data_IF_740187343372
#
_entry.id   IF_740187343372
#
_cell.length_a   1.000
_cell.length_b   1.000
_cell.length_c   1.000
_cell.angle_alpha   90.00
_cell.angle_beta   90.00
_cell.angle_gamma   90.00
#
_symmetry.space_group_name_H-M   'P 1'
#
loop_
_entity.id
_entity.type
_entity.pdbx_description
1 polymer ?
#
# COMPACT_ATOMS: atom_id res chain seq x y z
N UNK A 1 -2.80 -39.51 10.23
CA UNK A 1 -4.12 -40.02 9.90
C UNK A 1 -5.68 -39.72 9.61
N UNK A 2 -6.00 -40.03 8.58
CA UNK A 2 -7.17 -38.55 8.26
C UNK A 2 -6.77 -37.69 7.49
N UNK A 3 -6.28 -37.53 5.93
CA UNK A 3 -7.76 -37.68 5.22
C UNK A 3 -8.80 -36.73 5.56
N UNK A 4 -8.97 -35.19 5.06
CA UNK A 4 -10.26 -35.44 4.13
C UNK A 4 -9.89 -33.40 3.78
N UNK A 5 -9.67 -33.03 2.35
CA UNK A 5 -10.98 -33.14 1.24
C UNK A 5 -12.08 -31.88 1.72
N UNK A 6 -11.64 -30.86 0.76
CA UNK A 6 -13.04 -30.08 -0.70
C UNK A 6 -12.59 -29.32 0.07
N UNK A 7 -13.24 -27.37 -0.34
CA UNK A 7 -13.86 -26.53 -1.00
C UNK A 7 -13.19 -25.27 -1.03
N UNK A 8 -12.70 -25.63 -2.57
CA UNK A 8 -14.22 -24.63 -4.09
C UNK A 8 -14.40 -23.16 -3.39
N UNK A 9 -13.82 -22.28 -4.37
CA UNK A 9 -14.81 -21.66 -5.54
C UNK A 9 -13.51 -21.29 -6.24
N UNK A 10 -13.40 -22.41 -7.52
CA UNK A 10 -13.40 -21.96 -8.59
C UNK A 10 -15.07 -21.39 -9.07
N UNK A 11 -15.71 -20.18 -9.68
CA UNK A 11 -16.31 -20.27 -10.63
C UNK A 11 -15.53 -18.94 -11.72
N UNK A 12 -15.19 -19.11 -13.07
CA UNK A 12 -15.95 -18.61 -14.15
C UNK A 12 -15.41 -17.60 -14.65
N UNK A 13 -15.01 -17.72 -15.85
CA UNK A 13 -14.82 -17.54 -17.09
C UNK A 13 -13.92 -18.37 -18.09
N UNK A 14 -14.21 -19.60 -18.32
CA UNK A 14 -13.35 -20.26 -19.35
C UNK A 14 -14.43 -20.92 -20.18
N UNK A 15 -15.33 -21.11 -21.13
CA UNK A 15 -15.68 -21.83 -22.33
C UNK A 15 -16.22 -20.65 -23.57
N UNK A 16 -15.80 -20.48 -24.78
CA UNK A 16 -15.69 -21.68 -25.52
C UNK A 16 -14.28 -21.72 -25.87
N UNK A 17 -14.15 -22.90 -26.74
CA UNK A 17 -13.31 -23.60 -27.61
C UNK A 17 -12.77 -24.96 -28.37
N UNK A 18 -14.01 -25.47 -28.00
CA UNK A 18 -14.03 -26.84 -28.66
C UNK A 18 -15.58 -27.41 -29.51
N UNK A 19 -15.44 -27.00 -30.93
CA UNK A 19 -15.84 -27.31 -31.45
C UNK A 19 -14.64 -26.90 -33.10
N UNK A 20 -13.77 -27.93 -33.82
CA UNK A 20 -13.79 -28.50 -34.83
C UNK A 20 -12.43 -29.27 -35.09
N UNK A 21 -12.74 -30.17 -35.02
CA UNK A 21 -11.64 -31.20 -35.80
C UNK A 21 -12.70 -32.07 -36.14
N UNK A 22 -13.51 -32.12 -37.11
CA UNK A 22 -14.31 -33.21 -37.75
C UNK A 22 -14.58 -32.72 -39.35
N UNK A 23 -13.79 -32.76 -40.80
CA UNK A 23 -14.26 -32.35 -41.82
C UNK A 23 -13.36 -32.62 -43.34
N UNK A 24 -13.01 -33.98 -42.78
CA UNK A 24 -12.28 -34.88 -44.02
C UNK A 24 -13.49 -34.32 -45.52
N UNK A 25 -12.99 -34.15 -46.94
CA UNK A 25 -13.59 -34.80 -47.65
C UNK A 25 -14.86 -33.84 -48.21
N UNK A 26 -14.79 -32.70 -48.95
CA UNK A 26 -15.22 -32.42 -49.90
C UNK A 26 -13.98 -31.72 -51.27
N UNK A 27 -14.34 -31.91 -52.25
CA UNK A 27 -13.48 -31.84 -53.64
C UNK A 27 -14.16 -30.53 -54.48
N UNK A 28 -14.36 -29.18 -53.79
CA UNK A 28 -14.81 -28.21 -54.79
C UNK A 28 -14.56 -27.07 -54.35
N UNK A 29 -13.47 -26.70 -55.47
CA UNK A 29 -13.47 -25.14 -55.92
C UNK A 29 -12.86 -24.10 -54.59
N UNK A 30 -11.83 -23.82 -54.90
CA UNK A 30 -10.71 -22.80 -54.15
C UNK A 30 -11.48 -21.75 -55.04
N UNK A 31 -12.75 -21.31 -53.68
CA UNK A 31 -13.04 -19.36 -54.03
C UNK A 31 -11.78 -19.02 -52.63
N UNK A 32 -10.86 -18.15 -52.88
CA UNK A 32 -9.46 -17.48 -51.73
C UNK A 32 -10.29 -17.06 -51.17
N UNK A 33 -11.46 -17.41 -50.07
CA UNK A 33 -11.75 -16.68 -48.91
C UNK A 33 -10.92 -15.50 -48.18
N UNK A 34 -10.88 -14.30 -48.41
CA UNK A 34 -9.95 -13.24 -47.62
C UNK A 34 -10.22 -13.61 -46.07
N UNK A 35 -8.90 -13.69 -45.36
CA UNK A 35 -8.94 -13.10 -44.12
C UNK A 35 -10.04 -12.27 -43.68
N UNK A 36 -10.91 -12.76 -42.79
CA UNK A 36 -11.43 -11.82 -42.03
C UNK A 36 -10.92 -11.00 -41.21
N UNK A 37 -11.42 -9.52 -41.59
CA UNK A 37 -10.11 -8.33 -40.78
C UNK A 37 -9.94 -9.39 -39.34
N UNK A 38 -8.75 -8.56 -38.94
CA UNK A 38 -8.59 -8.78 -37.31
C UNK A 38 -9.05 -7.91 -37.23
N UNK A 39 -9.95 -7.96 -36.04
CA UNK A 39 -10.90 -6.82 -35.11
C UNK A 39 -9.51 -5.83 -34.66
N UNK A 40 -9.97 -4.35 -35.44
CA UNK A 40 -9.20 -3.51 -35.33
C UNK A 40 -8.99 -3.23 -33.23
N UNK A 41 -8.35 -3.70 -32.99
CA UNK A 41 -7.83 -2.62 -31.35
C UNK A 41 -8.06 -1.66 -31.12
N UNK A 42 -9.13 -1.58 -30.60
CA UNK A 42 -9.81 -0.10 -30.04
C UNK A 42 -9.09 0.08 -28.65
N UNK A 43 -7.59 0.76 -29.33
CA UNK A 43 -6.20 1.02 -27.86
C UNK A 43 -7.10 2.67 -27.74
N UNK A 44 -8.04 2.25 -26.45
CA UNK A 44 -8.71 3.22 -25.93
C UNK A 44 -7.70 4.32 -25.44
N UNK A 45 -7.66 5.71 -25.68
CA UNK A 45 -6.53 6.63 -25.28
C UNK A 45 -6.68 7.14 -24.17
N UNK A 46 -6.21 7.11 -23.02
CA UNK A 46 -5.52 7.19 -22.26
C UNK A 46 -5.69 9.10 -22.02
N UNK A 47 -6.48 9.59 -20.85
CA UNK A 47 -6.34 11.09 -21.09
C UNK A 47 -4.77 11.18 -20.56
N UNK A 48 -4.51 12.69 -21.08
CA UNK A 48 -3.38 12.89 -19.98
C UNK A 48 -3.96 13.75 -19.18
N UNK A 49 -3.05 13.36 -17.87
CA UNK A 49 -3.34 13.84 -16.24
C UNK A 49 -2.45 15.11 -16.51
N UNK A 50 -3.09 16.40 -16.20
CA UNK A 50 -2.46 17.60 -15.96
C UNK A 50 -2.55 18.05 -14.14
N UNK A 51 -1.18 19.03 -14.11
CA UNK A 51 -0.98 19.23 -12.66
C UNK A 51 -2.06 19.62 -12.07
N UNK A 52 -3.12 20.43 -12.02
CA UNK A 52 -4.13 20.99 -11.36
C UNK A 52 -5.08 19.43 -11.18
N UNK A 53 -5.28 18.54 -12.33
CA UNK A 53 -5.54 17.50 -12.29
C UNK A 53 -5.58 16.52 -10.94
N UNK A 54 -3.64 16.70 -11.09
CA UNK A 54 -3.23 15.56 -10.40
C UNK A 54 -3.61 15.71 -8.39
N UNK A 55 -3.65 17.47 -8.40
CA UNK A 55 -3.82 17.61 -6.93
C UNK A 55 -5.53 17.49 -6.92
N UNK A 56 -5.97 17.57 -7.89
CA UNK A 56 -7.60 16.92 -7.35
C UNK A 56 -7.48 15.41 -7.15
N UNK A 57 -6.87 14.70 -8.07
CA UNK A 57 -6.57 13.30 -7.09
C UNK A 57 -6.07 13.18 -5.62
N UNK A 58 -4.85 14.11 -5.46
CA UNK A 58 -4.38 14.37 -4.18
C UNK A 58 -5.38 14.21 -3.22
N UNK A 59 -5.76 15.66 -2.97
CA UNK A 59 -7.12 15.59 -2.47
C UNK A 59 -8.12 14.96 -2.13
N UNK A 60 -9.07 13.92 -3.04
CA UNK A 60 -9.56 13.43 -3.28
C UNK A 60 -9.20 11.95 -2.30
N UNK A 61 -7.98 11.67 -2.52
CA UNK A 61 -7.31 10.46 -2.10
C UNK A 61 -7.60 11.23 -0.29
N UNK A 62 -6.52 12.03 -0.10
CA UNK A 62 -6.77 12.88 1.39
C UNK A 62 -8.18 13.50 1.80
N UNK A 63 -9.38 13.23 1.21
CA UNK A 63 -10.64 13.48 1.83
C UNK A 63 -11.11 12.36 2.09
N UNK A 64 -11.06 11.19 1.42
CA UNK A 64 -11.26 10.04 1.38
C UNK A 64 -11.25 9.21 3.06
N UNK A 65 -9.31 9.23 3.33
CA UNK A 65 -9.41 8.94 4.79
C UNK A 65 -9.74 9.85 6.04
N UNK A 66 -9.81 11.39 5.74
CA UNK A 66 -10.31 11.97 6.62
C UNK A 66 -11.79 11.61 6.59
N UNK A 67 -12.71 11.23 5.51
CA UNK A 67 -14.14 11.19 6.35
C UNK A 67 -14.06 9.83 6.60
N UNK A 68 -13.18 8.57 7.05
CA UNK A 68 -13.28 7.80 7.48
C UNK A 68 -13.44 7.87 8.99
N UNK A 69 -12.09 8.56 9.13
CA UNK A 69 -11.51 9.60 10.44
C UNK A 69 -12.80 9.93 11.45
N UNK A 70 -13.13 10.79 10.49
CA UNK A 70 -13.86 12.10 11.27
C UNK A 70 -15.14 11.08 11.92
N UNK A 71 -15.79 9.83 11.11
CA UNK A 71 -17.07 9.42 11.31
C UNK A 71 -16.47 8.31 12.70
N UNK A 72 -15.67 8.44 13.45
CA UNK A 72 -14.94 7.77 14.25
C UNK A 72 -15.96 7.83 15.69
N UNK A 73 -16.21 6.90 16.28
CA UNK A 73 -16.42 7.61 17.97
C UNK A 73 -15.40 7.95 18.74
N UNK A 74 -16.03 8.51 20.05
CA UNK A 74 -14.56 9.15 21.04
C UNK A 74 -13.46 8.81 20.91
N UNK A 75 -13.33 6.90 21.09
CA UNK A 75 -12.73 5.75 21.38
C UNK A 75 -11.77 5.27 19.98
N UNK A 76 -12.64 5.82 19.22
CA UNK A 76 -11.54 5.40 17.71
C UNK A 76 -12.42 4.51 16.73
N UNK A 77 -13.23 3.75 17.32
CA UNK A 77 -14.51 3.04 16.72
C UNK A 77 -15.09 3.33 15.57
N UNK A 78 -14.62 2.94 14.30
CA UNK A 78 -15.63 3.19 13.22
C UNK A 78 -16.86 2.66 13.06
N UNK A 79 -17.96 3.35 13.86
CA UNK A 79 -19.28 2.18 13.78
C UNK A 79 -20.07 2.30 12.17
N UNK A 80 -19.80 3.14 11.39
CA UNK A 80 -19.61 2.93 9.68
C UNK A 80 -19.56 1.84 9.07
N UNK A 81 -18.66 1.31 9.46
CA UNK A 81 -18.25 0.19 8.67
C UNK A 81 -18.11 -1.56 9.34
N UNK A 82 -19.24 -2.25 8.77
CA UNK A 82 -19.07 -3.79 9.43
C UNK A 82 -17.99 -4.48 9.16
N UNK A 83 -16.84 -4.41 8.18
CA UNK A 83 -15.90 -5.01 7.62
C UNK A 83 -14.55 -4.32 7.77
N UNK A 84 -13.40 -4.93 7.98
CA UNK A 84 -12.48 -4.07 6.72
C UNK A 84 -12.71 -4.65 5.39
N UNK A 85 -13.16 -5.17 5.05
CA UNK A 85 -13.15 -5.37 3.41
C UNK A 85 -13.97 -4.04 3.28
N UNK A 86 -15.19 -4.07 4.02
CA UNK A 86 -16.21 -2.99 3.57
C UNK A 86 -15.13 -1.63 3.26
N UNK A 87 -14.27 -1.29 4.55
CA UNK A 87 -13.18 -0.19 4.50
C UNK A 87 -12.41 -0.27 3.22
N UNK A 88 -12.15 -1.24 2.99
CA UNK A 88 -11.26 -1.39 1.97
C UNK A 88 -12.05 -0.99 0.66
N UNK A 89 -13.32 -1.81 0.36
CA UNK A 89 -13.97 -1.00 -0.87
C UNK A 89 -13.82 0.45 -0.71
N UNK A 90 -14.15 0.94 0.16
CA UNK A 90 -14.21 2.98 0.36
C UNK A 90 -12.99 3.50 -0.28
N UNK A 91 -11.68 2.35 0.14
CA UNK A 91 -10.53 2.95 0.38
C UNK A 91 -10.43 2.63 -1.77
N UNK A 92 -10.71 2.07 -1.93
CA UNK A 92 -10.41 1.81 -3.97
C UNK A 92 -11.10 2.88 -4.45
N UNK A 93 -11.87 3.82 -4.06
CA UNK A 93 -12.51 5.05 -4.51
C UNK A 93 -11.53 5.96 -5.31
N UNK A 94 -10.71 6.35 -4.57
CA UNK A 94 -9.24 6.83 -4.90
C UNK A 94 -7.67 6.60 -5.01
N UNK A 95 -7.90 4.75 -4.41
CA UNK A 95 -6.28 4.55 -4.40
C UNK A 95 -6.29 3.21 -4.70
N UNK A 96 -5.12 2.50 -5.35
CA UNK A 96 -5.12 1.20 -5.71
C UNK A 96 -5.67 0.38 -4.93
N UNK A 97 -5.31 -1.37 -5.05
CA UNK A 97 -5.86 -2.35 -3.78
C UNK A 97 -4.67 -2.50 -3.10
N UNK A 98 -3.61 -2.18 -3.42
CA UNK A 98 -2.80 -2.53 -2.53
C UNK A 98 -2.32 -1.22 -1.82
N UNK A 99 -2.71 -0.24 -2.09
CA UNK A 99 -1.84 0.82 -1.03
C UNK A 99 -3.61 0.99 0.17
N UNK A 100 -4.52 0.49 -0.28
CA UNK A 100 -5.66 0.06 0.27
C UNK A 100 -5.04 -0.53 1.51
N UNK A 101 -4.39 -1.65 0.96
CA UNK A 101 -4.44 -2.74 2.08
C UNK A 101 -2.95 -2.32 3.12
N UNK A 102 -2.06 -1.65 2.55
CA UNK A 102 -1.02 -0.94 3.39
C UNK A 102 -1.66 0.04 3.98
N UNK A 103 -2.49 1.19 3.89
CA UNK A 103 -3.35 1.87 4.70
C UNK A 103 -4.10 1.50 5.85
N UNK A 104 -4.62 0.33 5.18
CA UNK A 104 -5.07 -0.21 6.70
C UNK A 104 -4.87 -0.79 7.27
N UNK A 105 -3.77 -1.70 7.15
CA UNK A 105 -3.03 -2.23 7.77
C UNK A 105 -1.76 -1.55 8.73
N UNK A 106 -1.79 -0.45 8.40
CA UNK A 106 -0.82 0.78 9.06
C UNK A 106 -1.95 1.17 10.39
N UNK A 107 -2.75 2.03 9.86
CA UNK A 107 -3.82 3.01 11.01
C UNK A 107 -5.19 2.53 11.05
N UNK A 108 -5.12 1.08 11.43
CA UNK A 108 -6.83 0.43 11.56
C UNK A 108 -6.31 -0.83 11.82
N UNK A 109 -7.10 -1.35 13.52
CA UNK A 109 -7.12 -2.51 13.68
C UNK A 109 -8.42 -3.06 14.06
N UNK A 110 -8.55 -4.54 13.42
CA UNK A 110 -9.75 -5.18 13.70
C UNK A 110 -9.35 -5.85 15.34
N UNK A 111 -10.73 -5.85 15.88
CA UNK A 111 -10.49 -6.75 17.54
C UNK A 111 -11.36 -8.29 17.27
N UNK A 112 -11.46 -8.67 18.24
CA UNK A 112 -11.97 -10.07 18.57
C UNK A 112 -13.20 -10.31 18.57
N UNK A 113 -13.75 -9.20 18.38
CA UNK A 113 -15.49 -8.48 17.98
C UNK A 113 -15.57 -8.41 16.61
N UNK A 114 -15.21 -7.98 15.69
CA UNK A 114 -14.70 -7.16 14.40
C UNK A 114 -14.66 -6.22 14.29
N UNK A 115 -15.00 -5.62 15.48
CA UNK A 115 -14.89 -3.88 15.71
C UNK A 115 -13.23 -3.43 15.15
N UNK A 116 -13.73 -2.33 14.52
CA UNK A 116 -12.69 -1.49 14.00
C UNK A 116 -12.51 -0.36 14.38
N UNK A 117 -11.06 -0.05 14.76
CA UNK A 117 -10.33 0.98 15.36
C UNK A 117 -9.36 1.64 14.45
N UNK A 118 -8.74 3.05 14.79
CA UNK A 118 -8.20 3.72 14.34
C UNK A 118 -6.47 3.34 15.25
N UNK A 119 -5.71 3.12 14.85
CA UNK A 119 -3.95 3.60 15.02
C UNK A 119 -4.12 4.87 15.38
N UNK A 120 -3.95 5.38 16.61
CA UNK A 120 -3.76 6.91 16.73
C UNK A 120 -2.22 7.19 17.03
N UNK A 121 -1.67 6.11 16.55
CA UNK A 121 -0.07 5.64 16.96
C UNK A 121 0.77 7.12 16.08
N UNK A 122 0.53 6.94 14.73
CA UNK A 122 0.80 8.02 13.69
C UNK A 122 -0.21 8.21 12.57
N UNK A 123 0.13 9.43 12.13
CA UNK A 123 -0.93 10.02 11.24
C UNK A 123 0.06 9.94 9.63
N UNK A 124 -0.78 9.70 8.63
CA UNK A 124 -0.56 9.50 7.24
C UNK A 124 0.37 10.90 7.02
N UNK A 125 1.01 11.26 6.31
CA UNK A 125 1.92 12.22 5.51
C UNK A 125 0.81 12.87 4.27
N UNK A 126 0.54 13.82 4.37
CA UNK A 126 -0.61 14.29 3.59
C UNK A 126 0.55 15.35 2.54
N UNK A 127 0.03 15.90 1.23
CA UNK A 127 0.07 16.20 -0.21
C UNK A 127 -0.16 18.17 0.86
N UNK A 128 1.26 18.65 0.40
CA UNK A 128 0.61 20.59 1.51
C UNK A 128 0.59 21.15 -0.29
N UNK A 129 -0.52 21.60 -1.11
CA UNK A 129 -0.15 22.54 -1.77
C UNK A 129 0.72 23.93 -1.68
N UNK A 130 0.35 24.20 -0.40
CA UNK A 130 1.20 25.49 -0.43
C UNK A 130 2.88 25.54 -0.37
N UNK A 131 3.67 24.05 -0.16
CA UNK A 131 5.09 23.63 -0.65
C UNK A 131 5.14 23.34 -2.33
N UNK A 132 6.18 23.64 -2.49
CA UNK A 132 7.06 23.39 -3.82
C UNK A 132 7.12 21.65 -3.96
N UNK A 133 6.78 21.07 -5.05
CA UNK A 133 6.80 19.81 -5.95
C UNK A 133 6.99 19.28 -7.13
N UNK A 134 7.75 18.73 -7.36
CA UNK A 134 7.81 18.30 -8.94
C UNK A 134 6.98 17.46 -9.01
N UNK A 135 6.62 17.45 -10.50
CA UNK A 135 5.40 16.33 -11.27
C UNK A 135 6.20 16.30 -12.60
N UNK A 136 6.10 14.93 -12.87
CA UNK A 136 7.10 14.20 -13.92
C UNK A 136 6.33 13.45 -14.29
N UNK A 137 5.70 13.13 -15.71
CA UNK A 137 4.68 12.21 -16.50
C UNK A 137 6.15 10.54 -16.53
N UNK A 138 5.96 9.53 -15.89
CA UNK A 138 6.95 8.42 -15.98
C UNK A 138 6.53 7.77 -17.30
N UNK A 139 5.28 7.37 -17.33
CA UNK A 139 4.76 6.21 -18.04
C UNK A 139 3.42 6.70 -18.61
N UNK A 140 2.61 6.37 -20.08
CA UNK A 140 1.77 6.99 -20.45
C UNK A 140 0.39 6.99 -19.74
N UNK A 141 0.51 5.99 -18.62
CA UNK A 141 -0.66 6.29 -17.73
C UNK A 141 -0.08 5.75 -16.28
N UNK A 142 0.60 6.24 -15.91
CA UNK A 142 1.56 6.77 -14.58
C UNK A 142 2.58 8.37 -14.67
N UNK A 143 2.03 9.23 -13.04
CA UNK A 143 2.68 9.72 -13.10
C UNK A 143 3.33 9.95 -11.45
N UNK A 144 4.42 10.86 -11.30
CA UNK A 144 4.91 11.15 -9.53
C UNK A 144 5.16 12.56 -9.06
N UNK A 145 4.08 12.77 -8.33
CA UNK A 145 4.43 14.00 -8.02
C UNK A 145 5.30 13.45 -6.35
N UNK A 146 6.69 14.28 -6.22
CA UNK A 146 7.73 14.67 -5.30
C UNK A 146 7.73 15.91 -4.67
N UNK A 147 7.51 15.98 -3.05
CA UNK A 147 7.60 16.93 -2.20
C UNK A 147 8.54 16.79 -0.84
N UNK A 148 9.49 17.57 -0.51
CA UNK A 148 10.35 17.44 0.35
C UNK A 148 9.50 18.46 1.01
N UNK A 149 9.01 17.93 2.58
CA UNK A 149 8.53 18.73 3.95
C UNK A 149 9.41 19.09 4.68
N UNK A 150 10.13 20.38 5.13
CA UNK A 150 10.65 20.58 6.32
C UNK A 150 10.54 20.44 7.29
N UNK A 151 9.01 20.67 7.48
CA UNK A 151 8.48 20.18 8.96
C UNK A 151 8.40 18.71 9.17
N UNK A 152 8.77 18.10 8.84
CA UNK A 152 8.45 16.30 8.87
C UNK A 152 9.92 15.82 8.69
N UNK A 153 10.79 16.91 7.80
CA UNK A 153 11.95 16.53 7.53
C UNK A 153 11.92 14.59 6.55
N UNK A 154 10.73 14.97 5.69
CA UNK A 154 10.93 13.66 4.78
C UNK A 154 10.49 14.25 3.40
N UNK A 155 10.71 13.31 2.18
CA UNK A 155 10.28 13.64 1.05
C UNK A 155 9.02 12.14 0.95
N UNK A 156 8.29 13.14 0.28
CA UNK A 156 7.04 12.11 0.06
C UNK A 156 6.87 12.09 -1.70
N UNK A 157 6.94 10.96 -2.14
CA UNK A 157 6.35 10.39 -3.70
C UNK A 157 4.98 10.04 -3.99
N UNK A 158 4.38 10.51 -4.49
CA UNK A 158 3.32 9.75 -4.65
C UNK A 158 2.80 9.35 -6.27
N UNK A 159 2.61 8.24 -6.74
CA UNK A 159 2.44 7.87 -7.95
C UNK A 159 0.96 7.97 -8.30
N UNK A 160 0.59 8.32 -9.12
CA UNK A 160 -0.64 8.32 -9.73
C UNK A 160 -0.92 7.53 -11.31
N UNK A 161 -2.01 6.86 -11.23
CA UNK A 161 -2.05 5.81 -12.49
C UNK A 161 -3.63 5.61 -12.81
N UNK A 162 -3.49 5.36 -14.34
CA UNK A 162 -4.91 5.47 -14.56
C UNK A 162 -5.22 4.14 -14.15
N UNK A 163 -6.55 3.87 -13.84
CA UNK A 163 -7.56 2.92 -13.38
C UNK A 163 -8.95 2.45 -13.73
N UNK A 164 -9.35 1.78 -14.50
CA UNK A 164 -10.95 1.74 -14.68
C UNK A 164 -11.53 2.96 -14.90
N UNK A 165 -10.94 3.67 -15.92
CA UNK A 165 -11.36 5.50 -16.57
C UNK A 165 -11.60 6.62 -15.22
N UNK A 166 -10.46 5.91 -14.66
CA UNK A 166 -10.19 7.15 -13.68
C UNK A 166 -8.56 7.30 -12.98
N UNK A 167 -8.07 8.74 -12.59
CA UNK A 167 -7.03 8.67 -11.80
C UNK A 167 -6.84 8.14 -10.31
N UNK A 168 -6.06 7.52 -9.83
CA UNK A 168 -6.26 6.60 -8.60
C UNK A 168 -4.94 7.03 -8.46
N UNK A 169 -4.45 7.64 -6.53
CA UNK A 169 -3.13 7.21 -6.49
C UNK A 169 -2.99 5.53 -6.17
N UNK A 170 -1.71 5.23 -6.72
CA UNK A 170 -1.26 4.01 -6.62
C UNK A 170 -0.17 3.66 -5.80
N UNK A 171 0.21 4.40 -5.43
CA UNK A 171 1.40 4.23 -4.24
C UNK A 171 2.00 5.83 -3.52
N UNK A 172 2.04 5.74 -2.04
CA UNK A 172 2.80 6.55 -1.48
C UNK A 172 4.14 6.08 -1.13
N UNK A 173 5.19 6.44 -1.24
CA UNK A 173 7.00 6.46 -0.51
C UNK A 173 6.77 7.73 0.27
N UNK A 174 7.65 7.40 1.50
CA UNK A 174 8.00 8.32 2.41
C UNK A 174 9.45 7.75 2.91
N UNK A 175 10.41 8.99 2.70
CA UNK A 175 12.08 8.69 2.81
C UNK A 175 11.99 10.17 3.70
N UNK A 176 12.84 9.42 4.98
CA UNK A 176 13.40 10.53 5.65
C UNK A 176 14.42 11.01 5.38
N UNK A 177 14.66 12.81 5.69
CA UNK A 177 15.65 13.01 5.16
C UNK A 177 16.43 12.99 6.18
N UNK A 178 17.92 12.52 5.71
CA UNK A 178 18.96 12.68 6.70
C UNK A 178 18.90 13.93 7.48
N UNK A 179 18.97 14.09 8.64
CA UNK A 179 19.33 15.34 9.82
C UNK A 179 20.46 15.82 9.43
N UNK A 180 20.97 16.86 8.64
CA UNK A 180 22.46 16.79 9.27
C UNK A 180 22.80 17.25 10.71
N UNK A 181 22.70 15.71 11.41
CA UNK A 181 23.14 15.81 12.80
C UNK A 181 24.48 16.16 13.35
N UNK A 182 24.73 17.47 13.16
CA UNK A 182 26.18 18.01 13.43
C UNK A 182 26.97 17.46 14.38
N UNK A 183 27.66 16.54 13.43
CA UNK A 183 29.25 15.27 13.74
C UNK A 183 29.77 16.77 14.76
N UNK A 184 29.11 17.31 15.95
CA UNK A 184 29.47 17.93 17.09
C UNK A 184 30.33 16.84 17.73
N UNK A 185 31.42 16.07 17.26
CA UNK A 185 32.30 14.98 17.96
C UNK A 185 32.14 15.44 19.39
N UNK A 186 31.55 14.56 20.05
CA UNK A 186 31.72 14.81 21.45
C UNK A 186 33.08 14.02 21.53
N UNK A 187 34.64 14.97 21.32
CA UNK A 187 35.54 14.32 21.91
C UNK A 187 36.05 14.57 22.86
N UNK A 188 35.68 12.88 23.56
CA UNK A 188 36.63 12.39 24.74
C UNK A 188 37.71 13.38 25.12
N UNK A 189 36.73 14.56 26.27
CA UNK A 189 37.59 14.60 27.89
C UNK A 189 37.30 13.68 28.39
N UNK A 190 37.79 12.99 28.40
CA UNK A 190 38.09 11.73 29.81
C UNK A 190 38.49 12.75 30.99
N UNK A 191 38.25 13.40 31.57
CA UNK A 191 38.62 13.89 32.89
C UNK A 191 38.07 12.95 34.22
N UNK A 192 38.83 11.89 34.31
CA UNK A 192 38.98 10.63 35.45
C UNK A 192 38.82 11.97 36.89
N UNK A 193 37.38 11.96 37.55
CA UNK A 193 37.40 12.47 38.76
C UNK A 193 36.84 11.24 39.78
N UNK A 194 37.33 10.32 39.75
CA UNK A 194 37.73 9.95 41.41
C UNK A 194 37.12 10.81 42.04
N UNK A 195 35.98 10.86 43.31
CA UNK A 195 36.40 10.67 44.78
C UNK A 195 34.76 10.91 45.32
N UNK A 196 34.67 10.35 46.09
CA UNK A 196 33.73 10.23 47.08
C UNK A 196 31.80 9.93 46.94
N UNK A 197 31.66 9.18 47.85
CA UNK A 197 30.75 8.75 48.98
C UNK A 197 30.11 9.94 49.62
N UNK A 198 29.00 9.67 49.68
CA UNK A 198 27.90 10.38 50.71
C UNK A 198 26.71 10.22 50.10
N UNK A 199 25.85 8.63 50.97
CA UNK A 199 24.91 8.52 52.63
C UNK A 199 24.47 10.04 52.55
N UNK A 200 23.15 9.79 52.59
CA UNK A 200 21.65 11.08 53.18
C UNK A 200 20.79 11.22 52.59
N UNK A 201 19.72 11.27 52.25
CA UNK A 201 18.61 10.83 53.77
C UNK A 201 17.40 10.93 53.04
N UNK A 202 16.62 10.59 54.14
CA UNK A 202 15.35 10.61 53.80
C UNK A 202 14.79 11.60 53.78
N UNK A 203 13.65 12.23 53.17
CA UNK A 203 13.03 13.03 53.14
C UNK A 203 11.39 12.81 52.64
N UNK A 204 10.77 12.66 53.80
CA UNK A 204 9.18 12.69 53.52
C UNK A 204 8.96 13.80 53.94
N UNK A 205 7.65 14.89 53.30
CA UNK A 205 7.12 16.06 53.75
C UNK A 205 5.89 16.00 53.28
N UNK A 206 5.01 15.94 53.38
CA UNK A 206 3.70 16.17 53.18
C UNK A 206 3.41 18.01 53.22
N UNK A 207 2.42 18.24 52.21
CA UNK A 207 2.19 19.61 51.83
C UNK A 207 0.54 19.42 51.69
N UNK A 208 -0.34 19.44 52.57
CA UNK A 208 -1.78 19.16 52.92
C UNK A 208 -1.86 21.40 53.26
N UNK A 209 -2.68 21.92 52.03
CA UNK A 209 -3.22 23.17 52.36
C UNK A 209 -4.18 23.63 51.03
N UNK A 210 -5.30 23.07 51.02
CA UNK A 210 -6.43 23.96 51.17
C UNK A 210 -6.55 25.75 50.94
N UNK A 211 -6.69 26.22 50.06
CA UNK A 211 -8.45 26.62 50.71
C UNK A 211 -7.96 28.47 49.84
N UNK A 212 -9.39 28.89 48.85
CA UNK A 212 -9.35 30.06 48.55
C UNK A 212 -9.13 30.67 46.96
N UNK A 213 -10.21 30.99 46.30
CA UNK A 213 -11.49 31.40 45.74
C UNK A 213 -10.64 32.83 45.65
N UNK A 214 -10.73 33.82 44.63
CA UNK A 214 -10.96 35.06 43.68
C UNK A 214 -11.74 34.49 42.30
N UNK A 215 -12.77 34.40 42.10
CA UNK A 215 -13.48 35.81 41.73
C UNK A 215 -12.60 36.65 40.69
N UNK A 216 -12.87 36.59 39.56
CA UNK A 216 -11.87 37.68 38.36
C UNK A 216 -12.93 37.85 37.10
N UNK A 217 -12.97 38.92 36.72
CA UNK A 217 -14.46 39.42 36.28
C UNK A 217 -14.58 39.29 34.67
N UNK A 218 -15.77 39.24 34.20
CA UNK A 218 -16.30 39.94 33.06
C UNK A 218 -15.34 40.73 32.41
N UNK A 219 -15.55 40.39 30.90
CA UNK A 219 -15.32 41.47 30.07
C UNK A 219 -16.05 41.27 28.45
N UNK A 220 -17.29 42.10 29.14
CA UNK A 220 -17.73 42.00 27.73
C UNK A 220 -17.27 42.46 26.88
N UNK A 221 -17.02 41.87 25.42
CA UNK A 221 -16.99 42.93 24.21
C UNK A 221 -17.99 42.98 23.39
N UNK A 222 -18.12 44.06 22.85
CA UNK A 222 -19.52 44.25 21.79
C UNK A 222 -18.94 43.58 20.44
N UNK A 223 -20.14 42.79 20.02
CA UNK A 223 -21.15 43.48 18.99
C UNK A 223 -20.39 43.60 17.39
N UNK A 224 -21.05 42.45 16.59
CA UNK A 224 -21.33 43.27 15.45
C UNK A 224 -22.64 42.04 15.14
N UNK A 225 -23.93 43.02 15.20
CA UNK A 225 -25.16 42.78 14.72
C UNK A 225 -25.17 43.10 13.32
N UNK A 226 -25.16 41.95 12.44
CA UNK A 226 -25.56 42.39 10.68
C UNK A 226 -27.07 41.74 10.56
N UNK A 227 -28.01 43.23 9.84
CA UNK A 227 -29.15 42.96 10.09
C UNK A 227 -29.43 42.18 8.78
N UNK A 228 -30.59 42.02 8.79
CA UNK A 228 -31.69 40.49 7.75
C UNK A 228 -31.99 42.13 6.86
N UNK A 229 -31.78 42.33 5.20
CA UNK A 229 -32.71 42.07 4.27
C UNK A 229 -33.48 40.76 4.08
N UNK A 230 -34.87 40.88 4.22
CA UNK A 230 -36.11 40.28 3.74
C UNK A 230 -36.00 40.57 2.65
N UNK A 231 -36.43 39.52 1.33
CA UNK A 231 -37.48 39.31 0.34
C UNK A 231 -38.14 38.08 0.06
N UNK A 232 -38.81 37.84 0.29
CA UNK A 232 -40.06 36.75 -0.58
C UNK A 232 -39.72 35.60 -1.73
N UNK A 233 -39.67 34.18 -1.72
CA UNK A 233 -41.05 33.80 -2.10
C UNK A 233 -41.34 32.99 -2.20
N UNK A 234 -42.76 32.29 -1.19
CA UNK A 234 -43.45 31.58 -1.76
C UNK A 234 -43.27 30.12 -2.17
N UNK A 235 -43.25 29.21 -1.07
CA UNK A 235 -44.34 28.25 -0.95
C UNK A 235 -44.14 26.55 -1.69
N UNK A 236 -44.01 25.54 -1.18
CA UNK A 236 -44.97 24.27 -1.48
C UNK A 236 -45.21 23.48 -0.52
N UNK A 237 -46.02 23.14 0.07
CA UNK A 237 -46.65 21.73 0.71
C UNK A 237 -46.04 20.48 0.24
N UNK A 238 -45.68 19.66 0.95
CA UNK A 238 -45.83 17.99 0.53
C UNK A 238 -45.01 17.32 1.94
N UNK A 239 -46.24 17.28 3.30
CA UNK A 239 -46.74 15.87 3.39
C UNK A 239 -45.81 14.69 3.71
N UNK A 240 -45.72 14.40 4.69
CA UNK A 240 -45.70 12.78 5.47
C UNK A 240 -44.91 11.82 4.65
N UNK A 241 -44.15 11.13 5.05
CA UNK A 241 -44.03 9.89 5.07
C UNK A 241 -42.75 9.48 6.32
N UNK A 242 -42.31 8.33 7.01
CA UNK A 242 -43.11 7.30 7.52
C UNK A 242 -42.61 6.68 8.82
N UNK A 243 -42.40 6.29 9.93
CA UNK A 243 -41.54 5.79 11.04
C UNK A 243 -41.01 4.22 10.59
N UNK A 244 -40.46 3.50 10.39
CA UNK A 244 -39.85 2.01 10.04
C UNK A 244 -38.85 1.46 11.06
N UNK A 245 -39.36 1.35 12.13
CA UNK A 245 -38.60 0.89 13.72
C UNK A 245 -38.63 -0.91 13.10
N UNK A 246 -37.61 -1.17 13.05
CA UNK A 246 -37.89 -3.43 12.93
C UNK A 246 -36.32 -3.41 13.43
N UNK A 247 -36.98 -4.03 14.67
CA UNK A 247 -36.82 -5.26 15.95
C UNK A 247 -36.15 -6.23 15.12
N UNK A 248 -35.40 -6.76 14.90
CA UNK A 248 -34.88 -8.17 14.92
C UNK A 248 -33.75 -8.67 15.94
N UNK A 249 -34.63 -9.66 16.80
CA UNK A 249 -34.07 -10.51 17.97
C UNK A 249 -33.92 -11.45 17.15
N UNK A 250 -32.47 -11.95 17.46
CA UNK A 250 -31.87 -13.25 16.63
C UNK A 250 -30.29 -13.76 16.86
N UNK A 251 -30.54 -14.59 18.63
CA UNK A 251 -30.22 -15.85 18.61
C UNK A 251 -29.05 -16.51 17.29
N UNK A 252 -28.01 -16.62 18.28
CA UNK A 252 -26.74 -17.51 18.60
C UNK A 252 -26.25 -17.96 17.56
N UNK A 253 -24.97 -18.63 17.78
CA UNK A 253 -23.85 -19.66 17.77
C UNK A 253 -22.44 -19.69 18.47
N UNK A 254 -22.45 -19.83 19.82
CA UNK A 254 -21.60 -20.59 20.69
C UNK A 254 -20.34 -21.05 19.79
N UNK A 255 -19.27 -21.23 19.20
CA UNK A 255 -18.03 -21.88 19.45
C UNK A 255 -16.47 -21.73 19.31
N UNK A 256 -16.61 -21.94 20.73
CA UNK A 256 -15.23 -22.34 21.17
C UNK A 256 -14.62 -22.63 20.38
N UNK A 257 -13.09 -22.42 20.03
CA UNK A 257 -11.90 -22.86 19.66
C UNK A 257 -10.62 -22.33 19.88
N UNK A 258 -10.40 -22.06 21.46
CA UNK A 258 -9.33 -22.19 22.00
C UNK A 258 -8.16 -22.91 21.26
N UNK A 259 -7.01 -21.94 20.89
CA UNK A 259 -5.50 -22.86 20.65
C UNK A 259 -4.44 -21.44 19.96
N UNK A 260 -3.81 -21.50 21.95
CA UNK A 260 -2.57 -20.69 22.03
C UNK A 260 -2.03 -20.70 20.98
N UNK A 261 -0.65 -19.61 21.06
CA UNK A 261 0.61 -19.78 20.96
C UNK A 261 1.63 -20.72 21.15
N UNK A 262 2.38 -20.27 20.11
CA UNK A 262 3.89 -20.17 20.30
C UNK A 262 4.92 -19.56 18.94
N UNK A 263 5.92 -18.85 19.36
CA UNK A 263 7.12 -18.45 19.27
C UNK A 263 7.85 -18.30 17.68
N UNK A 264 7.79 -16.95 17.49
CA UNK A 264 9.52 -16.55 16.97
C UNK A 264 10.42 -17.24 16.50
N UNK A 265 11.68 -16.92 15.19
CA UNK A 265 12.36 -16.75 15.10
C UNK A 265 13.17 -17.12 13.84
N UNK A 266 13.43 -16.04 13.18
CA UNK A 266 13.79 -15.86 11.68
C UNK A 266 15.08 -16.05 11.98
N UNK A 267 15.79 -16.95 11.99
CA UNK A 267 17.54 -17.22 11.53
C UNK A 267 17.73 -17.57 10.33
N UNK A 268 19.25 -16.91 9.60
CA UNK A 268 19.05 -16.88 7.87
C UNK A 268 19.34 -18.43 7.84
N UNK A 269 19.12 -18.43 6.50
CA UNK A 269 18.94 -19.34 5.92
C UNK A 269 20.86 -20.11 5.28
N UNK A 270 20.89 -20.94 6.17
CA UNK A 270 22.22 -21.86 5.27
C UNK A 270 21.91 -22.50 4.25
N UNK A 271 22.91 -22.27 3.28
CA UNK A 271 23.75 -23.20 2.10
C UNK A 271 23.44 -24.97 2.44
N UNK A 272 21.80 -25.14 2.31
CA UNK A 272 21.63 -26.63 1.67
C UNK A 272 21.85 -26.80 0.36
N UNK A 273 23.24 -27.42 0.40
CA UNK A 273 23.47 -28.37 -0.67
C UNK A 273 22.93 -29.31 -1.17
N UNK A 274 21.77 -29.42 -1.62
CA UNK A 274 21.35 -30.48 -2.50
C UNK A 274 21.94 -30.60 -3.70
N UNK A 275 22.26 -32.19 -3.51
CA UNK A 275 22.96 -32.94 -4.39
C UNK A 275 21.65 -33.29 -5.42
N UNK A 276 21.50 -32.50 -6.37
CA UNK A 276 20.35 -32.47 -7.87
C UNK A 276 21.15 -33.31 -8.78
N UNK A 277 20.69 -34.69 -9.24
CA UNK A 277 20.92 -35.27 -10.00
C UNK A 277 20.87 -34.68 -11.41
N UNK A 278 22.30 -34.00 -11.59
CA UNK A 278 22.62 -32.52 -13.02
C UNK A 278 21.84 -33.94 -14.15
N UNK A 279 20.67 -33.97 -15.01
CA UNK A 279 20.25 -34.30 -16.08
C UNK A 279 20.57 -33.23 -16.88
N UNK A 280 22.15 -34.02 -17.76
CA UNK A 280 23.08 -33.86 -18.70
C UNK A 280 22.55 -33.28 -20.03
N UNK A 281 22.59 -31.89 -19.81
CA UNK A 281 21.79 -31.25 -20.66
C UNK A 281 20.99 -29.75 -19.92
N UNK A 282 21.03 -29.24 -18.79
CA UNK A 282 20.05 -28.22 -18.06
C UNK A 282 21.57 -27.73 -17.40
N UNK A 283 21.43 -26.17 -17.86
CA UNK A 283 22.07 -25.07 -17.09
C UNK A 283 21.95 -25.20 -15.38
N UNK A 284 22.72 -24.65 -14.72
CA UNK A 284 22.91 -24.41 -13.38
C UNK A 284 21.93 -22.93 -12.99
N UNK A 285 21.89 -22.52 -11.74
CA UNK A 285 21.15 -21.60 -11.38
C UNK A 285 22.43 -20.43 -11.60
N UNK A 286 23.66 -20.50 -11.43
CA UNK A 286 24.58 -19.65 -11.41
C UNK A 286 24.79 -19.52 -12.87
N UNK A 287 24.61 -20.62 -13.79
CA UNK A 287 24.82 -19.99 -15.43
C UNK A 287 23.71 -19.36 -15.71
N UNK A 288 22.57 -19.67 -15.22
CA UNK A 288 21.43 -18.27 -15.41
C UNK A 288 21.75 -17.25 -15.51
N UNK A 289 22.54 -17.05 -14.01
CA UNK A 289 22.51 -15.75 -13.46
C UNK A 289 23.64 -15.16 -14.61
N UNK A 290 24.75 -15.99 -14.71
CA UNK A 290 25.95 -15.54 -15.91
C UNK A 290 25.37 -15.41 -17.15
N UNK A 291 23.78 -15.76 -17.85
CA UNK A 291 23.43 -15.46 -18.97
C UNK A 291 22.72 -14.48 -18.99
N UNK A 292 22.29 -13.72 -17.96
CA UNK A 292 21.42 -12.83 -17.60
C UNK A 292 22.38 -11.83 -18.15
N UNK A 293 23.67 -11.53 -17.10
CA UNK A 293 24.70 -10.58 -16.92
C UNK A 293 25.36 -10.31 -18.09
N UNK A 294 25.40 -11.62 -19.15
CA UNK A 294 25.81 -11.75 -20.40
C UNK A 294 24.68 -10.75 -21.33
N UNK A 295 23.71 -11.22 -21.12
CA UNK A 295 22.09 -10.62 -21.93
C UNK A 295 22.53 -9.07 -22.16
N UNK A 296 22.27 -8.41 -21.10
CA UNK A 296 21.99 -6.85 -20.83
C UNK A 296 23.46 -6.27 -20.53
N UNK A 297 24.33 -6.69 -21.16
CA UNK A 297 26.08 -5.51 -20.84
C UNK A 297 26.33 -5.59 -19.60
N UNK A 298 26.12 -6.43 -18.72
CA UNK A 298 26.11 -5.73 -17.31
C UNK A 298 27.54 -5.41 -17.00
N UNK A 299 28.56 -4.35 -17.20
CA UNK A 299 30.06 -4.59 -16.48
C UNK A 299 30.08 -4.35 -15.42
N UNK A 300 29.24 -3.71 -14.55
CA UNK A 300 29.45 -2.88 -13.01
C UNK A 300 28.59 -4.34 -11.98
N UNK A 301 29.35 -4.13 -11.43
CA UNK A 301 29.53 -5.08 -10.17
C UNK A 301 28.27 -4.46 -9.18
N UNK A 302 27.83 -3.16 -9.46
CA UNK A 302 26.65 -2.53 -8.75
C UNK A 302 25.49 -3.82 -9.14
N UNK A 303 24.89 -4.00 -10.07
CA UNK A 303 23.95 -4.90 -9.87
C UNK A 303 23.95 -6.06 -9.72
N UNK A 304 22.94 -6.43 -8.73
CA UNK A 304 22.63 -7.87 -8.25
C UNK A 304 21.84 -8.84 -8.88
N UNK A 305 22.21 -9.99 -9.24
CA UNK A 305 21.82 -11.00 -10.74
C UNK A 305 21.47 -12.28 -10.03
N UNK A 306 19.94 -12.28 -9.35
CA UNK A 306 19.78 -13.55 -8.40
C UNK A 306 18.53 -14.64 -8.84
N UNK A 307 18.90 -15.71 -8.46
CA UNK A 307 18.07 -16.57 -9.44
C UNK A 307 16.52 -16.80 -7.91
N UNK A 308 15.73 -16.31 -8.38
CA UNK A 308 14.86 -16.30 -7.08
C UNK A 308 14.09 -17.72 -7.28
N UNK A 309 13.18 -18.39 -8.26
CA UNK A 309 12.35 -19.66 -8.68
C UNK A 309 12.46 -20.63 -9.96
N UNK A 310 12.20 -21.23 -9.95
CA UNK A 310 11.70 -21.95 -11.35
C UNK A 310 10.03 -22.09 -11.82
N UNK A 311 9.79 -21.12 -13.08
CA UNK A 311 8.58 -21.37 -13.53
C UNK A 311 7.93 -22.62 -13.52
N UNK A 312 6.20 -22.51 -14.01
CA UNK A 312 5.75 -23.90 -14.44
C UNK A 312 6.83 -25.10 -15.10
N UNK A 313 7.55 -24.55 -16.04
CA UNK A 313 7.99 -25.22 -17.09
C UNK A 313 9.30 -25.47 -16.68
N UNK A 314 9.88 -24.92 -15.42
CA UNK A 314 10.93 -25.47 -15.00
C UNK A 314 12.37 -24.65 -15.55
N UNK A 315 11.83 -23.14 -16.02
CA UNK A 315 13.30 -22.32 -16.16
C UNK A 315 13.42 -21.89 -15.39
N UNK A 316 14.23 -20.79 -15.16
CA UNK A 316 14.82 -19.80 -14.14
C UNK A 316 14.26 -18.83 -14.13
N UNK A 317 13.83 -18.06 -13.03
CA UNK A 317 13.58 -16.80 -12.67
C UNK A 317 14.39 -16.07 -12.34
N UNK A 318 15.12 -15.20 -13.09
CA UNK A 318 15.86 -14.35 -12.42
C UNK A 318 15.59 -12.75 -11.92
N UNK A 319 15.89 -12.06 -11.00
CA UNK A 319 15.78 -10.82 -10.30
C UNK A 319 17.52 -10.32 -10.48
N UNK A 320 17.06 -9.24 -11.43
CA UNK A 320 17.93 -8.12 -11.36
C UNK A 320 17.74 -6.72 -10.80
N UNK A 321 18.66 -6.29 -9.69
CA UNK A 321 18.35 -5.23 -8.73
C UNK A 321 19.65 -4.71 -8.10
N UNK A 322 19.67 -3.13 -7.78
CA UNK A 322 20.63 -2.72 -7.30
C UNK A 322 20.04 -2.52 -5.69
N UNK A 323 21.27 -2.81 -5.15
CA UNK A 323 20.72 -1.65 -3.56
C UNK A 323 21.34 0.04 -3.86
N UNK A 324 20.36 0.46 -3.31
CA UNK A 324 20.36 1.74 -3.35
C UNK A 324 20.84 2.37 -1.40
N UNK A 325 21.80 3.15 -1.05
CA UNK A 325 21.84 3.69 0.20
C UNK A 325 23.12 3.08 0.80
N UNK A 326 23.50 3.52 1.76
CA UNK A 326 24.65 3.28 2.82
C UNK A 326 24.29 3.01 4.07
N UNK A 327 24.13 1.52 4.67
CA UNK A 327 24.03 1.91 6.21
C UNK A 327 22.55 0.75 6.59
N UNK A 328 21.81 1.42 7.40
CA UNK A 328 20.31 0.57 8.11
C UNK A 328 19.14 1.27 6.92
N UNK A 329 19.71 2.23 6.19
CA UNK A 329 18.48 2.54 5.30
C UNK A 329 18.64 2.10 3.71
N UNK A 330 19.19 1.06 3.46
CA UNK A 330 19.42 0.53 2.23
C UNK A 330 17.90 -0.26 1.51
N UNK A 331 17.61 0.24 0.23
CA UNK A 331 16.50 0.03 -0.55
C UNK A 331 17.12 -0.90 -1.57
N UNK A 332 16.15 -1.75 -2.16
CA UNK A 332 15.82 -2.52 -3.25
C UNK A 332 15.23 -2.21 -4.64
N UNK A 333 16.07 -1.32 -5.30
CA UNK A 333 15.41 -0.73 -6.77
C UNK A 333 15.85 -2.16 -7.50
N UNK A 334 14.54 -2.62 -8.18
CA UNK A 334 14.69 -3.88 -9.18
C UNK A 334 14.51 -3.28 -10.35
N UNK A 335 15.30 -3.49 -11.66
CA UNK A 335 15.31 -3.36 -13.13
C UNK A 335 14.46 -4.07 -13.53
N UNK A 336 14.58 -5.44 -13.14
CA UNK A 336 13.64 -5.90 -13.62
C UNK A 336 13.34 -7.82 -13.63
N UNK A 337 12.54 -8.45 -14.29
CA UNK A 337 12.77 -9.86 -14.17
C UNK A 337 13.06 -10.47 -15.05
N UNK A 338 13.68 -11.82 -15.46
CA UNK A 338 13.61 -12.45 -16.52
C UNK A 338 13.57 -13.65 -16.52
N UNK A 339 13.15 -14.47 -17.42
CA UNK A 339 13.16 -15.94 -17.45
C UNK A 339 14.41 -16.38 -18.38
N UNK A 340 14.96 -17.40 -17.87
CA UNK A 340 16.00 -18.24 -18.84
C UNK A 340 15.81 -19.44 -18.77
N UNK A 341 15.49 -19.82 -20.20
CA UNK A 341 15.07 -21.46 -20.22
C UNK A 341 16.13 -22.03 -20.06
N UNK A 342 15.89 -23.01 -19.10
CA UNK A 342 16.39 -24.55 -18.37
C UNK A 342 17.62 -25.36 -19.39
N UNK A 343 17.65 -25.38 -20.68
CA UNK A 343 17.62 -26.21 -21.58
C UNK A 343 18.75 -25.38 -22.56
N UNK A 344 18.04 -24.42 -22.79
CA UNK A 344 18.60 -23.85 -24.01
C UNK A 344 19.64 -22.48 -23.78
N UNK A 345 19.15 -21.60 -23.01
CA UNK A 345 19.81 -20.43 -22.11
C UNK A 345 19.16 -19.20 -22.50
N UNK A 346 17.96 -19.22 -23.12
CA UNK A 346 17.65 -18.29 -24.16
C UNK A 346 16.82 -17.55 -22.91
N UNK A 347 17.22 -15.92 -23.37
CA UNK A 347 16.69 -15.24 -22.08
C UNK A 347 15.69 -14.38 -22.98
N UNK A 348 14.28 -14.32 -21.86
CA UNK A 348 12.83 -13.56 -22.27
C UNK A 348 12.67 -12.25 -21.39
N UNK A 349 12.65 -10.94 -21.33
CA UNK A 349 12.37 -10.58 -20.30
C UNK A 349 10.67 -10.52 -19.78
N UNK A 350 10.30 -10.99 -18.72
CA UNK A 350 8.98 -10.87 -17.94
C UNK A 350 8.47 -9.16 -18.43
N UNK A 351 7.63 -9.27 -18.71
CA UNK A 351 6.64 -7.93 -18.82
C UNK A 351 5.83 -7.21 -17.95
#
# INVERSE_FOLDING_TARGET
MGENMVKSRLFMVLAIAMVLLLGACSKDKEEEQEPAPEPEEQTEEIPELEEEEAKEVLQTYEEIYQNVVENAEEDGELADFDSIDELHEKFLNAMSEELADDLIDTYFEEDEEGLIYIDTSEAPVWFDEEEAYEFEKVEDDLYEIEQEQEENQVIVTYSISWDEEKWIVSDVETEEIPSEESDISNDGSESDMDDSQSEQEDNEAANEGTGVTEENESNDSAGNTMEEEEENQAGSDSEENNSNQGDSDGSGTSNDTDTSEDDQNSDPAEDDGGNTEETAGSISESEAESIVKEYLSIVDDELNVVTDHQDENGNYVVQVYSVVGEGDSSHTSTYGWFIVNKETGAVEQMQ
#
